data_IF_751183761668
#
_entry.id   IF_751183761668
#
_cell.length_a   1.000
_cell.length_b   1.000
_cell.length_c   1.000
_cell.angle_alpha   90.00
_cell.angle_beta   90.00
_cell.angle_gamma   90.00
#
_symmetry.space_group_name_H-M   'P 1'
#
loop_
_entity.id
_entity.type
_entity.pdbx_description
1 polymer ?
#
# COMPACT_ATOMS: atom_id res chain seq x y z
N UNK A 1 -9.06 -0.23 -2.64
CA UNK A 1 -7.65 0.34 -3.54
C UNK A 1 -6.68 1.11 -2.00
N UNK A 2 -5.42 0.21 -2.83
CA UNK A 2 -5.04 0.74 -1.97
C UNK A 2 -3.93 1.43 -2.15
N UNK A 3 -3.22 3.02 -1.48
CA UNK A 3 -3.16 4.05 -1.96
C UNK A 3 -2.04 4.24 -2.04
N UNK A 4 -0.98 4.44 -2.88
CA UNK A 4 0.65 4.19 -2.84
C UNK A 4 0.71 6.06 -2.95
N UNK A 5 1.18 6.77 -1.58
CA UNK A 5 1.99 7.72 -1.89
C UNK A 5 3.11 8.22 -1.94
N UNK A 6 4.16 8.10 -2.30
CA UNK A 6 5.42 8.28 -2.40
C UNK A 6 5.38 9.81 -1.96
N UNK A 7 5.82 10.13 -1.10
CA UNK A 7 6.43 11.66 -0.32
C UNK A 7 7.82 11.67 -0.09
N UNK A 8 8.62 12.85 -0.38
CA UNK A 8 9.85 12.81 0.69
C UNK A 8 9.69 13.70 2.01
N UNK A 9 9.88 13.53 3.24
CA UNK A 9 9.38 14.60 4.41
C UNK A 9 9.73 15.51 4.44
N UNK A 10 8.51 16.25 4.89
CA UNK A 10 8.29 17.22 5.79
C UNK A 10 6.40 17.23 6.34
N UNK A 11 6.83 16.49 7.53
CA UNK A 11 6.17 16.78 8.87
C UNK A 11 4.38 15.86 8.20
N UNK A 12 3.89 15.20 7.75
CA UNK A 12 3.03 14.31 8.05
C UNK A 12 3.26 12.78 8.02
N UNK A 13 3.52 12.41 9.06
CA UNK A 13 3.75 11.15 10.10
C UNK A 13 2.73 10.13 8.36
N UNK A 14 3.50 9.39 7.29
CA UNK A 14 2.50 8.16 7.22
C UNK A 14 2.59 6.83 7.88
N UNK A 15 1.70 5.72 7.07
CA UNK A 15 1.15 5.16 8.70
C UNK A 15 1.65 3.87 7.62
N UNK A 16 2.64 4.05 7.04
CA UNK A 16 3.74 2.52 6.23
C UNK A 16 4.62 3.34 5.63
N UNK A 17 5.48 2.34 5.79
CA UNK A 17 7.20 2.42 5.54
C UNK A 17 7.51 1.54 4.44
N UNK A 18 7.63 1.49 3.45
CA UNK A 18 7.88 0.09 2.59
C UNK A 18 9.64 0.20 2.99
N UNK A 19 10.01 -1.34 3.49
CA UNK A 19 10.76 -1.70 3.58
C UNK A 19 12.29 -1.44 2.91
N UNK A 20 12.03 -1.72 1.76
CA UNK A 20 13.15 -1.54 0.83
C UNK A 20 14.13 -0.45 0.51
N UNK A 21 13.38 0.51 0.38
CA UNK A 21 13.80 1.95 -0.46
C UNK A 21 13.30 2.75 0.53
N UNK A 22 12.37 2.70 2.00
CA UNK A 22 12.09 3.91 2.56
C UNK A 22 11.00 4.67 2.26
N UNK A 23 10.59 4.09 1.34
CA UNK A 23 9.21 5.36 0.58
C UNK A 23 8.22 4.90 1.88
N UNK A 24 7.58 6.80 1.96
CA UNK A 24 6.52 6.13 2.88
C UNK A 24 5.18 6.14 2.44
N UNK A 25 4.11 5.52 2.81
CA UNK A 25 3.06 5.66 1.94
C UNK A 25 1.37 6.16 3.33
N UNK A 26 0.63 6.62 2.74
CA UNK A 26 -0.47 6.45 3.45
C UNK A 26 -1.83 5.97 3.17
N UNK A 27 -1.79 4.42 3.91
CA UNK A 27 -2.71 3.24 3.03
C UNK A 27 -3.95 3.57 4.42
N UNK A 28 -5.14 4.09 3.85
CA UNK A 28 -6.69 3.52 4.33
C UNK A 28 -7.66 2.45 4.03
N UNK A 29 -8.25 2.45 4.74
CA UNK A 29 -9.31 0.61 4.63
C UNK A 29 -10.39 2.02 3.34
N UNK A 30 -10.86 0.71 3.02
CA UNK A 30 -12.51 1.44 2.04
C UNK A 30 -13.03 2.28 2.18
N UNK A 31 -13.31 3.04 1.26
CA UNK A 31 -14.23 4.60 1.80
C UNK A 31 -15.29 4.64 1.06
N UNK A 32 -16.36 4.49 1.72
CA UNK A 32 -17.65 4.42 1.68
C UNK A 32 -19.08 5.06 0.70
N UNK A 33 -18.02 6.54 1.14
CA UNK A 33 -18.75 7.90 0.22
C UNK A 33 -17.73 8.15 -0.86
N UNK A 34 -16.95 7.89 -1.49
CA UNK A 34 -16.14 7.69 -2.50
C UNK A 34 -15.13 9.08 -2.56
N UNK A 35 -14.72 9.07 -1.17
CA UNK A 35 -13.95 9.92 -0.66
C UNK A 35 -12.14 9.50 -1.02
N UNK A 36 -11.92 8.48 -1.91
CA UNK A 36 -10.90 7.80 -2.10
C UNK A 36 -9.62 8.69 -2.69
N UNK A 37 -10.16 9.57 -3.67
CA UNK A 37 -9.19 10.80 -3.84
C UNK A 37 -8.60 12.05 -2.95
N UNK A 38 -7.33 11.99 -3.13
CA UNK A 38 -6.98 13.59 -2.11
C UNK A 38 -7.00 14.73 -2.05
N UNK A 39 -7.43 15.53 -2.14
CA UNK A 39 -7.45 16.94 -2.62
C UNK A 39 -6.54 17.42 -3.83
N UNK A 40 -5.81 17.47 -3.05
CA UNK A 40 -4.28 17.48 -4.38
C UNK A 40 -4.04 16.10 -5.06
N UNK A 41 -4.77 15.12 -4.77
CA UNK A 41 -4.32 13.62 -5.73
C UNK A 41 -5.18 14.07 -7.25
N UNK A 42 -3.96 13.85 -7.98
CA UNK A 42 -4.36 13.68 -9.63
C UNK A 42 -4.98 12.45 -9.94
N UNK A 43 -4.89 12.00 -11.34
CA UNK A 43 -4.49 10.81 -12.00
C UNK A 43 -5.54 10.14 -11.62
N UNK A 44 -6.00 8.98 -12.66
CA UNK A 44 -7.19 8.01 -12.23
C UNK A 44 -6.58 6.72 -11.01
N UNK A 45 -7.96 6.36 -10.36
CA UNK A 45 -7.71 5.61 -9.15
C UNK A 45 -7.64 4.01 -9.68
N UNK A 46 -6.58 3.35 -9.40
CA UNK A 46 -6.79 1.68 -10.47
C UNK A 46 -6.78 0.97 -9.44
N UNK A 47 -7.81 0.34 -9.82
CA UNK A 47 -8.81 -0.42 -8.93
C UNK A 47 -8.51 -2.18 -9.96
N UNK A 48 -7.99 -3.20 -8.60
CA UNK A 48 -8.20 -4.60 -9.21
C UNK A 48 -9.39 -4.97 -9.61
N UNK A 49 -9.37 -5.88 -10.88
CA UNK A 49 -10.54 -6.48 -11.71
C UNK A 49 -11.20 -7.26 -10.39
N UNK A 50 -10.68 -7.77 -9.32
CA UNK A 50 -10.85 -8.84 -8.22
C UNK A 50 -12.12 -8.02 -7.90
N UNK A 51 -11.66 -6.88 -7.12
CA UNK A 51 -11.97 -6.48 -6.14
C UNK A 51 -13.69 -4.82 -6.61
N UNK A 52 -13.48 -5.35 -7.95
CA UNK A 52 -14.43 -4.48 -8.67
C UNK A 52 -16.07 -4.86 -8.05
N UNK A 53 -16.23 -5.95 -7.99
CA UNK A 53 -17.53 -6.30 -6.98
C UNK A 53 -18.28 -6.11 -5.82
N UNK A 54 -17.37 -6.56 -4.95
CA UNK A 54 -17.12 -6.01 -3.41
C UNK A 54 -17.45 -4.73 -3.38
N UNK A 55 -16.43 -3.54 -4.19
CA UNK A 55 -16.46 -2.40 -3.66
C UNK A 55 -18.15 -1.93 -4.48
N UNK A 56 -18.42 -2.02 -5.13
CA UNK A 56 -19.78 -1.47 -5.90
C UNK A 56 -20.76 -2.05 -4.91
N UNK A 57 -20.84 -3.26 -4.52
CA UNK A 57 -21.32 -3.61 -3.30
C UNK A 57 -21.50 -2.91 -2.16
N UNK A 58 -20.02 -2.46 -1.20
CA UNK A 58 -19.56 -1.44 -0.60
C UNK A 58 -20.58 -0.17 -0.65
N UNK A 59 -20.42 0.77 -1.71
CA UNK A 59 -20.67 2.16 -1.87
C UNK A 59 -22.27 1.71 -2.28
N UNK A 60 -23.11 0.87 -2.72
CA UNK A 60 -24.23 0.80 -3.02
C UNK A 60 -24.57 1.26 -4.67
N UNK A 61 -23.37 0.87 -5.83
CA UNK A 61 -23.66 1.95 -6.79
C UNK A 61 -23.61 0.81 -7.78
N UNK A 62 -24.24 0.91 -9.28
CA UNK A 62 -24.14 -0.17 -10.40
C UNK A 62 -23.10 -0.40 -11.02
N UNK A 63 -22.05 0.66 -11.50
CA UNK A 63 -20.88 0.53 -12.08
C UNK A 63 -20.22 1.50 -11.30
N UNK A 64 -18.77 1.54 -12.03
CA UNK A 64 -17.57 2.66 -11.95
C UNK A 64 -17.71 3.19 -12.83
N UNK A 65 -17.74 5.04 -11.81
CA UNK A 65 -17.07 6.11 -12.80
C UNK A 65 -15.69 6.04 -13.33
N UNK A 66 -16.13 5.89 -14.91
CA UNK A 66 -14.38 5.45 -15.56
C UNK A 66 -13.72 6.61 -15.68
N UNK A 67 -14.00 7.72 -15.55
CA UNK A 67 -13.48 8.82 -15.72
C UNK A 67 -12.87 9.29 -14.65
N UNK A 68 -12.96 8.15 -13.28
CA UNK A 68 -12.44 8.55 -12.23
C UNK A 68 -11.71 7.25 -11.56
N UNK A 69 -12.11 6.29 -12.11
CA UNK A 69 -11.42 4.84 -11.87
C UNK A 69 -10.55 4.34 -13.45
N UNK A 70 -10.03 3.31 -13.39
CA UNK A 70 -9.00 2.88 -14.09
C UNK A 70 -9.17 1.11 -13.55
N UNK A 71 -9.62 0.34 -14.14
CA UNK A 71 -9.79 -1.60 -14.12
C UNK A 71 -8.15 -1.94 -14.22
N UNK A 72 -7.65 -2.29 -13.39
CA UNK A 72 -6.75 -3.21 -13.85
C UNK A 72 -6.32 -4.65 -13.17
N UNK A 73 -5.28 -5.62 -13.47
CA UNK A 73 -4.89 -6.30 -13.15
C UNK A 73 -3.71 -6.59 -12.13
N UNK A 74 -3.78 -7.14 -10.85
CA UNK A 74 -2.84 -6.32 -9.49
C UNK A 74 -2.31 -7.89 -9.67
N UNK A 75 -0.92 -7.61 -10.07
CA UNK A 75 -0.43 -9.54 -9.87
C UNK A 75 0.09 -9.57 -8.07
N UNK A 76 -0.11 -10.57 -8.13
CA UNK A 76 0.47 -11.37 -6.54
C UNK A 76 1.54 -11.29 -6.09
N UNK A 77 2.38 -10.56 -6.41
CA UNK A 77 3.71 -10.86 -5.90
C UNK A 77 4.35 -10.35 -5.10
N UNK A 78 4.03 -11.01 -4.01
CA UNK A 78 4.52 -11.16 -2.50
C UNK A 78 5.40 -11.35 -2.71
N UNK A 79 6.64 -10.61 -2.09
CA UNK A 79 7.90 -10.81 -1.75
C UNK A 79 8.41 -11.22 -0.22
N UNK A 80 7.92 -12.17 0.18
CA UNK A 80 8.00 -13.11 1.32
C UNK A 80 9.40 -13.89 1.67
N UNK A 81 10.35 -14.51 1.03
CA UNK A 81 11.31 -14.61 0.86
C UNK A 81 12.62 -13.37 1.12
N UNK A 82 12.20 -12.56 0.44
CA UNK A 82 12.70 -11.24 0.52
C UNK A 82 12.97 -10.55 1.80
N UNK A 83 11.39 -10.07 1.62
CA UNK A 83 10.90 -9.53 3.13
C UNK A 83 11.26 -10.33 4.68
N UNK A 84 11.30 -11.97 4.50
CA UNK A 84 11.78 -12.26 5.92
C UNK A 84 13.53 -12.54 6.10
N UNK A 85 14.41 -12.39 5.33
CA UNK A 85 15.62 -12.29 4.86
C UNK A 85 15.79 -10.76 5.56
N UNK A 86 15.44 -9.43 5.39
CA UNK A 86 15.77 -8.32 5.67
C UNK A 86 14.63 -7.95 7.17
N UNK A 87 14.30 -8.68 7.42
CA UNK A 87 13.43 -8.48 9.03
C UNK A 87 14.07 -9.65 9.75
N UNK A 88 14.40 -10.42 9.45
CA UNK A 88 15.33 -12.26 9.94
C UNK A 88 16.52 -12.12 9.91
N UNK A 89 17.58 -11.06 10.68
CA UNK A 89 19.16 -11.32 10.11
C UNK A 89 18.86 -12.39 11.16
N UNK A 90 19.78 -13.50 10.44
CA UNK A 90 20.48 -14.93 11.41
C UNK A 90 21.80 -13.51 12.09
N UNK A 91 21.78 -14.24 13.49
CA UNK A 91 22.67 -13.65 14.21
C UNK A 91 24.15 -14.46 13.70
N UNK A 92 25.05 -13.91 12.94
CA UNK A 92 25.60 -14.59 12.03
C UNK A 92 26.75 -14.43 13.14
N UNK A 93 26.91 -13.61 14.18
CA UNK A 93 28.08 -13.27 15.10
C UNK A 93 27.91 -14.08 16.75
N UNK A 94 28.54 -15.13 16.59
CA UNK A 94 28.80 -15.31 18.32
C UNK A 94 30.09 -15.31 18.44
N UNK A 95 30.74 -14.19 17.73
CA UNK A 95 31.71 -12.90 18.33
C UNK A 95 31.39 -11.77 18.73
N UNK A 96 31.37 -11.93 20.08
CA UNK A 96 31.72 -10.94 21.43
C UNK A 96 30.23 -11.26 22.32
N UNK A 97 29.81 -12.06 22.36
CA UNK A 97 29.64 -12.55 24.10
C UNK A 97 30.89 -12.55 24.94
N UNK A 98 31.82 -11.50 25.30
CA UNK A 98 32.42 -11.81 25.89
C UNK A 98 32.10 -11.34 27.38
N UNK A 99 31.34 -11.91 28.39
CA UNK A 99 30.77 -11.79 29.52
C UNK A 99 31.77 -10.99 30.41
N UNK A 100 31.64 -9.93 31.05
CA UNK A 100 32.31 -9.07 32.21
C UNK A 100 33.19 -10.08 33.32
#
# INVERSE_FOLDING_TARGET
MTKILSGYNNGNYSNYVDIENGDEYWISGLKKKESNRHWDGHGKIMIDCRAVKEYLSLIGEKALPLNLFEVTDIEDKFPIERVKRMLNPKITNIDNFQCP
#
